data_IF_735475501089
#
_entry.id   IF_735475501089
#
_cell.length_a   1.000
_cell.length_b   1.000
_cell.length_c   1.000
_cell.angle_alpha   90.00
_cell.angle_beta   90.00
_cell.angle_gamma   90.00
#
_symmetry.space_group_name_H-M   'P 1'
#
loop_
_entity.id
_entity.type
_entity.pdbx_description
1 polymer ?
#
# COMPACT_ATOMS: atom_id res chain seq x y z
N UNK A 1 -9.54 6.68 -10.44
CA UNK A 1 -8.45 6.11 -11.90
C UNK A 1 -7.15 6.42 -11.43
N UNK A 2 -6.93 7.86 -10.64
CA UNK A 2 -5.32 8.24 -10.59
C UNK A 2 -4.93 7.57 -9.29
N UNK A 3 -5.77 7.15 -8.13
CA UNK A 3 -5.26 6.72 -7.16
C UNK A 3 -4.35 5.95 -7.50
N UNK A 4 -5.59 4.55 -7.77
CA UNK A 4 -5.27 3.16 -8.14
C UNK A 4 -4.04 3.03 -8.73
N UNK A 5 -3.59 3.56 -9.64
CA UNK A 5 -2.34 3.61 -10.84
C UNK A 5 -1.18 4.17 -9.72
N UNK A 6 -1.15 5.20 -9.12
CA UNK A 6 -0.02 6.21 -8.16
C UNK A 6 0.08 5.04 -7.22
N UNK A 7 -0.68 4.70 -6.46
CA UNK A 7 -0.75 3.48 -5.35
C UNK A 7 0.18 2.39 -5.82
N UNK A 8 -0.07 1.69 -6.72
CA UNK A 8 0.54 0.33 -7.24
C UNK A 8 1.53 0.73 -7.65
N UNK A 9 2.13 1.89 -8.76
CA UNK A 9 3.38 2.39 -8.94
C UNK A 9 4.24 2.52 -7.32
N UNK A 10 3.92 3.29 -6.61
CA UNK A 10 4.50 3.41 -5.29
C UNK A 10 5.08 2.22 -4.24
N UNK A 11 3.83 1.40 -4.67
CA UNK A 11 4.42 -0.37 -4.01
C UNK A 11 5.38 -1.22 -4.44
N UNK A 12 4.89 -0.87 -6.06
CA UNK A 12 6.40 -1.68 -6.74
C UNK A 12 7.66 -1.01 -6.33
N UNK A 13 7.68 0.42 -6.20
CA UNK A 13 8.91 1.09 -5.88
C UNK A 13 9.08 0.76 -4.60
N UNK A 14 8.09 0.70 -3.33
CA UNK A 14 8.86 0.44 -2.31
C UNK A 14 9.35 -1.07 -2.03
N UNK A 15 8.67 -1.98 -2.60
CA UNK A 15 9.23 -3.32 -2.39
C UNK A 15 10.30 -3.60 -3.34
N UNK A 16 10.61 -3.13 -4.17
CA UNK A 16 11.77 -2.96 -5.06
C UNK A 16 13.07 -2.30 -4.49
N UNK A 17 12.60 -1.36 -3.53
CA UNK A 17 13.80 -0.58 -2.81
C UNK A 17 14.24 -1.56 -1.66
N UNK A 18 13.15 -1.65 -0.79
CA UNK A 18 13.42 -2.92 -0.16
C UNK A 18 14.26 -3.74 0.13
N UNK A 19 14.24 -5.11 -1.04
CA UNK A 19 14.87 -5.99 -1.58
C UNK A 19 16.61 -5.63 -1.39
N UNK A 20 17.38 -4.96 -1.75
CA UNK A 20 18.51 -4.52 -1.78
C UNK A 20 18.82 -4.35 -0.38
N UNK A 21 18.25 -3.63 0.80
CA UNK A 21 18.46 -3.72 1.59
C UNK A 21 18.75 -5.35 2.57
N UNK A 22 17.55 -6.13 2.07
CA UNK A 22 17.88 -7.75 2.92
C UNK A 22 18.84 -8.12 2.42
N UNK A 23 19.41 -7.78 0.89
CA UNK A 23 20.52 -8.59 0.61
C UNK A 23 21.80 -8.03 0.96
N UNK A 24 21.86 -6.53 1.15
CA UNK A 24 22.75 -6.11 1.50
C UNK A 24 23.42 -6.54 3.15
N UNK A 25 21.82 -6.64 3.88
CA UNK A 25 22.40 -7.28 5.12
C UNK A 25 23.11 -8.48 5.41
N UNK A 26 22.46 -9.78 4.30
CA UNK A 26 22.48 -11.30 4.15
C UNK A 26 24.10 -11.04 3.38
N UNK A 27 24.83 -10.41 2.83
CA UNK A 27 26.03 -10.14 2.66
C UNK A 27 27.39 -9.43 3.01
N UNK A 28 26.69 -8.77 3.94
CA UNK A 28 27.26 -8.18 5.29
C UNK A 28 27.33 -9.31 6.57
N UNK A 29 26.21 -10.19 6.91
CA UNK A 29 26.76 -11.13 7.85
C UNK A 29 27.37 -12.40 7.37
N UNK A 30 26.82 -13.09 6.40
CA UNK A 30 27.79 -14.04 5.76
C UNK A 30 29.57 -13.23 5.47
N UNK A 31 29.89 -12.02 5.02
CA UNK A 31 31.05 -11.57 4.83
C UNK A 31 31.39 -10.77 5.58
N UNK A 32 30.93 -11.02 7.32
CA UNK A 32 31.47 -10.23 8.13
C UNK A 32 33.26 -10.18 8.72
N UNK A 33 33.40 -11.09 8.75
CA UNK A 33 35.10 -11.03 9.06
C UNK A 33 35.99 -10.66 8.22
N UNK A 34 35.67 -10.91 6.56
CA UNK A 34 36.05 -10.06 5.88
C UNK A 34 35.93 -8.61 6.08
N UNK A 35 34.89 -7.91 6.05
CA UNK A 35 34.51 -6.32 6.18
C UNK A 35 35.51 -6.42 7.61
N UNK A 36 35.74 -6.57 8.48
CA UNK A 36 36.30 -6.01 9.71
C UNK A 36 38.04 -6.27 9.40
N UNK A 37 38.40 -7.31 8.54
CA UNK A 37 39.88 -7.77 8.48
C UNK A 37 40.60 -6.82 7.92
N UNK A 38 39.72 -6.00 6.40
CA UNK A 38 39.74 -5.06 5.79
C UNK A 38 39.79 -3.74 6.61
N UNK A 39 39.16 -3.42 7.55
CA UNK A 39 38.70 -2.15 7.90
C UNK A 39 37.70 -1.63 7.49
N UNK A 40 36.89 -2.35 6.63
CA UNK A 40 35.70 -1.16 5.31
C UNK A 40 34.49 -1.11 6.22
N UNK A 41 34.38 -1.72 7.72
CA UNK A 41 33.02 -1.20 8.30
C UNK A 41 32.04 -0.13 7.84
N UNK A 42 32.72 0.65 7.80
CA UNK A 42 32.23 2.29 7.74
C UNK A 42 31.62 2.58 6.57
N UNK A 43 32.46 2.21 5.37
CA UNK A 43 31.53 2.13 3.92
C UNK A 43 30.50 1.28 4.01
N UNK A 44 30.73 -0.16 4.45
CA UNK A 44 29.22 -0.86 4.56
C UNK A 44 28.11 -0.30 5.40
N UNK A 45 28.34 0.46 6.50
CA UNK A 45 27.66 1.48 7.13
C UNK A 45 27.00 2.46 6.45
N UNK A 46 27.59 3.01 6.03
CA UNK A 46 27.21 4.28 4.71
C UNK A 46 26.08 4.06 3.80
N UNK A 47 26.91 2.94 2.94
CA UNK A 47 25.86 2.45 1.89
C UNK A 47 24.54 1.64 2.43
N UNK A 48 24.48 0.77 3.73
CA UNK A 48 23.31 0.41 4.56
C UNK A 48 22.84 2.01 4.64
N UNK A 49 23.68 2.73 4.97
CA UNK A 49 22.40 4.21 5.53
C UNK A 49 21.75 4.37 4.21
N UNK A 50 22.60 4.59 3.17
CA UNK A 50 21.87 4.90 1.75
C UNK A 50 20.87 4.33 0.78
N UNK A 51 20.85 3.24 1.30
CA UNK A 51 19.77 2.25 1.22
C UNK A 51 18.77 2.34 1.58
N UNK A 52 18.56 2.56 2.86
CA UNK A 52 17.67 2.72 4.01
C UNK A 52 16.83 3.97 3.63
N UNK A 53 17.53 4.85 3.52
CA UNK A 53 17.04 6.47 3.17
C UNK A 53 16.35 6.38 2.19
N UNK A 54 17.05 5.60 0.73
CA UNK A 54 16.21 5.36 -0.60
C UNK A 54 14.69 4.33 -0.43
N UNK A 55 14.83 3.82 0.36
CA UNK A 55 13.39 2.76 0.85
C UNK A 55 12.53 3.35 1.66
N UNK A 56 12.87 4.35 2.24
CA UNK A 56 12.46 5.40 3.73
C UNK A 56 11.35 6.40 2.70
N UNK A 57 12.29 7.28 2.03
CA UNK A 57 11.53 7.93 1.06
C UNK A 57 10.28 7.40 0.26
N UNK A 58 10.71 6.34 -0.65
CA UNK A 58 9.97 5.64 -0.85
C UNK A 58 8.53 5.81 -0.48
N UNK A 59 8.65 4.67 0.86
CA UNK A 59 7.89 4.62 1.68
C UNK A 59 7.05 5.88 2.57
N UNK A 60 7.84 6.54 2.63
CA UNK A 60 6.70 7.77 3.37
C UNK A 60 6.19 8.69 1.97
N UNK A 61 6.38 7.95 0.62
CA UNK A 61 5.36 8.61 -0.24
C UNK A 61 4.11 7.83 -0.28
N UNK A 62 4.53 6.93 0.00
CA UNK A 62 3.58 5.57 -0.23
C UNK A 62 2.45 6.26 1.38
N UNK A 63 2.88 6.57 2.05
CA UNK A 63 2.00 6.90 3.30
C UNK A 63 1.34 8.25 2.91
N UNK A 64 2.02 9.31 2.58
CA UNK A 64 1.36 10.55 2.06
C UNK A 64 0.19 10.34 0.66
N UNK A 65 0.39 9.34 0.17
CA UNK A 65 -0.68 9.00 -1.19
C UNK A 65 -2.23 8.13 -0.21
N UNK A 66 -1.89 7.63 0.34
CA UNK A 66 -3.07 6.95 1.54
C UNK A 66 -3.81 7.75 2.22
N UNK A 67 -2.72 9.00 2.78
CA UNK A 67 -3.61 10.21 3.32
C UNK A 67 -3.75 11.03 2.85
N UNK A 68 -3.91 11.54 1.14
CA UNK A 68 -4.44 12.16 0.26
C UNK A 68 -5.57 11.51 0.20
N UNK A 69 -5.66 10.44 -0.26
CA UNK A 69 -7.16 9.56 -0.49
C UNK A 69 -8.23 9.52 0.60
N UNK A 70 -7.36 9.51 1.86
CA UNK A 70 -8.07 9.65 3.08
C UNK A 70 -9.09 10.96 3.01
N UNK A 71 -8.33 12.00 3.10
CA UNK A 71 -8.73 13.17 2.91
C UNK A 71 -9.65 13.76 2.19
N UNK A 72 -9.61 13.00 1.26
CA UNK A 72 -10.74 13.08 0.06
C UNK A 72 -12.16 12.43 0.64
N UNK A 73 -11.66 11.37 0.75
CA UNK A 73 -12.88 10.24 1.13
C UNK A 73 -13.43 11.01 2.18
N UNK A 74 -13.11 11.59 3.39
CA UNK A 74 -13.32 12.34 4.18
C UNK A 74 -14.01 13.44 3.62
N UNK A 75 -13.88 14.27 3.14
CA UNK A 75 -14.36 15.75 2.39
C UNK A 75 -15.81 15.01 1.91
N UNK A 76 -15.80 14.19 0.93
CA UNK A 76 -17.32 13.40 0.37
C UNK A 76 -17.77 13.15 1.32
N UNK A 77 -17.52 12.71 2.78
CA UNK A 77 -18.29 12.20 3.46
C UNK A 77 -19.23 13.24 4.00
N UNK A 78 -18.23 14.52 4.41
CA UNK A 78 -19.04 15.20 4.92
C UNK A 78 -20.30 16.15 4.15
N UNK A 79 -20.17 16.31 2.67
CA UNK A 79 -20.57 16.33 1.83
C UNK A 79 -22.03 15.76 2.13
N UNK A 80 -21.95 14.75 2.21
CA UNK A 80 -23.04 13.69 2.17
C UNK A 80 -23.77 13.77 3.33
N UNK A 81 -22.97 14.02 4.50
CA UNK A 81 -23.49 14.24 6.02
C UNK A 81 -24.54 15.87 5.73
N UNK A 82 -23.82 16.16 5.12
CA UNK A 82 -24.28 17.80 5.03
C UNK A 82 -25.58 17.73 4.24
N UNK A 83 -25.64 17.26 3.17
CA UNK A 83 -26.77 16.86 2.23
C UNK A 83 -27.87 16.19 3.29
N UNK A 84 -27.59 15.24 3.81
CA UNK A 84 -28.35 14.32 4.85
C UNK A 84 -28.99 15.25 5.51
N UNK A 85 -28.34 16.13 6.57
CA UNK A 85 -28.78 17.20 7.47
C UNK A 85 -29.70 18.15 7.21
N UNK A 86 -29.03 18.44 5.61
CA UNK A 86 -29.92 19.67 5.19
C UNK A 86 -31.06 19.14 5.04
N UNK A 87 -31.33 17.96 4.52
CA UNK A 87 -32.84 17.48 4.04
C UNK A 87 -33.56 16.89 4.68
N UNK A 88 -32.81 16.28 6.00
CA UNK A 88 -33.44 16.44 7.31
C UNK A 88 -34.22 17.56 7.70
N UNK A 89 -33.88 18.69 7.66
CA UNK A 89 -34.61 20.13 8.11
C UNK A 89 -35.31 20.43 7.34
N UNK A 90 -35.26 20.70 5.89
CA UNK A 90 -36.20 20.91 4.92
C UNK A 90 -37.75 20.09 5.28
N UNK A 91 -37.21 18.60 5.27
CA UNK A 91 -38.15 17.54 4.92
C UNK A 91 -38.66 17.66 6.08
N UNK A 92 -38.61 18.12 7.47
CA UNK A 92 -38.90 18.00 8.76
C UNK A 92 -40.36 17.73 9.00
N UNK A 93 -41.32 18.30 8.19
CA UNK A 93 -42.76 17.85 8.26
C UNK A 93 -43.29 16.92 8.16
N UNK A 94 -42.24 15.87 6.90
CA UNK A 94 -42.64 15.26 6.25
C UNK A 94 -42.21 13.71 6.50
N UNK A 95 -40.88 13.59 7.16
CA UNK A 95 -39.94 13.08 7.50
C UNK A 95 -40.02 12.37 8.84
N UNK A 96 -40.38 11.11 9.38
CA UNK A 96 -40.50 10.78 10.96
C UNK A 96 -39.13 11.02 11.22
N UNK A 97 -38.69 11.75 12.53
CA UNK A 97 -37.21 11.95 13.49
C UNK A 97 -36.24 10.67 13.44
N UNK A 98 -37.09 9.45 13.69
CA UNK A 98 -36.32 8.08 13.59
C UNK A 98 -35.69 7.93 12.04
N UNK A 99 -36.61 8.14 11.12
CA UNK A 99 -35.93 7.97 9.54
C UNK A 99 -34.47 8.62 9.09
N UNK A 100 -34.75 9.96 9.89
CA UNK A 100 -34.40 11.44 8.99
C UNK A 100 -32.76 10.73 10.28
N UNK A 101 -32.93 10.59 11.49
CA UNK A 101 -31.58 9.82 12.26
C UNK A 101 -30.94 8.44 12.29
N UNK A 102 -31.68 7.40 11.23
CA UNK A 102 -31.34 6.53 10.57
C UNK A 102 -29.84 6.91 9.24
N UNK A 103 -30.56 7.30 8.23
CA UNK A 103 -30.01 8.12 7.73
C UNK A 103 -29.05 9.36 7.41
N UNK A 104 -28.89 9.86 8.50
CA UNK A 104 -27.31 10.57 8.76
C UNK A 104 -26.66 9.39 9.45
N UNK A 105 -26.88 8.78 10.43
CA UNK A 105 -26.04 7.61 10.98
C UNK A 105 -25.42 6.59 10.00
N UNK A 106 -26.34 6.19 8.58
CA UNK A 106 -25.62 5.54 7.73
C UNK A 106 -24.91 6.80 7.31
N UNK A 107 -25.20 7.63 6.93
CA UNK A 107 -24.32 9.10 5.81
C UNK A 107 -22.77 8.53 6.89
N UNK A 108 -23.10 8.78 8.23
CA UNK A 108 -21.47 8.96 8.98
C UNK A 108 -20.69 8.13 8.82
N UNK A 109 -21.33 6.43 8.94
CA UNK A 109 -20.64 5.16 8.48
C UNK A 109 -20.36 4.99 6.83
N UNK A 110 -20.62 5.50 5.87
CA UNK A 110 -20.12 5.23 4.97
C UNK A 110 -19.21 5.83 4.41
N UNK A 111 -18.40 6.58 5.09
CA UNK A 111 -16.93 7.10 4.90
C UNK A 111 -16.16 6.10 5.23
N UNK A 112 -16.49 5.61 6.27
CA UNK A 112 -15.24 4.57 7.02
C UNK A 112 -15.23 3.10 5.89
N UNK A 113 -16.54 2.71 5.30
CA UNK A 113 -16.73 1.84 4.70
C UNK A 113 -15.80 1.94 3.05
N UNK A 114 -16.09 3.33 2.34
CA UNK A 114 -15.81 3.42 1.81
C UNK A 114 -14.06 3.39 1.50
N UNK A 115 -13.48 3.93 2.52
CA UNK A 115 -12.02 4.13 2.77
C UNK A 115 -11.19 2.74 2.86
N UNK A 116 -12.06 1.38 3.79
CA UNK A 116 -11.93 0.38 3.96
C UNK A 116 -12.05 -0.54 2.39
N UNK A 117 -12.81 -0.17 1.69
CA UNK A 117 -13.00 -0.87 0.68
C UNK A 117 -12.23 -0.39 -0.53
N UNK A 118 -11.59 0.84 -0.57
CA UNK A 118 -10.44 1.11 -1.12
C UNK A 118 -9.08 0.42 -0.87
N UNK A 119 -8.77 0.44 0.30
CA UNK A 119 -7.40 -0.14 0.97
C UNK A 119 -7.69 -1.65 0.26
N UNK A 120 -8.80 -2.24 0.80
CA UNK A 120 -8.97 -3.75 0.57
C UNK A 120 -8.62 -3.72 -0.88
N UNK A 121 -8.97 -2.78 -1.93
CA UNK A 121 -9.22 -2.97 -3.35
C UNK A 121 -7.70 -2.83 -3.94
N UNK A 122 -6.94 -1.91 -3.36
CA UNK A 122 -5.61 -1.90 -3.32
C UNK A 122 -4.87 -3.36 -2.88
N UNK A 123 -5.19 -3.78 -1.84
CA UNK A 123 -3.97 -4.94 -1.18
C UNK A 123 -4.50 -5.91 -2.04
N UNK A 124 -5.58 -6.33 -2.44
CA UNK A 124 -5.94 -7.28 -3.84
C UNK A 124 -5.63 -7.01 -5.04
N UNK A 125 -5.17 -5.70 -5.90
CA UNK A 125 -4.41 -5.58 -6.70
C UNK A 125 -3.15 -5.94 -6.58
N UNK A 126 -2.31 -5.03 -5.40
CA UNK A 126 -1.07 -5.93 -5.20
C UNK A 126 -0.76 -7.26 -4.95
N UNK A 127 -1.45 -8.37 -4.16
CA UNK A 127 -0.88 -9.30 -4.13
C UNK A 127 -1.52 -10.51 -5.25
N UNK A 128 -2.56 -9.53 -6.56
CA UNK A 128 -2.50 -10.75 -7.47
C UNK A 128 -1.11 -10.59 -8.27
N UNK A 129 -0.77 -9.44 -8.13
CA UNK A 129 1.06 -10.02 -9.08
C UNK A 129 1.89 -11.01 -8.41
N UNK A 130 1.63 -11.35 -7.07
CA UNK A 130 2.24 -12.42 -6.55
C UNK A 130 1.91 -14.03 -7.34
N UNK A 131 0.34 -13.88 -7.65
CA UNK A 131 -0.25 -15.14 -8.33
C UNK A 131 0.09 -15.21 -9.79
N UNK A 132 0.25 -13.89 -10.59
CA UNK A 132 0.34 -13.99 -11.78
C UNK A 132 2.06 -14.44 -11.63
N UNK A 133 3.16 -13.90 -10.61
CA UNK A 133 4.32 -14.68 -11.39
C UNK A 133 4.61 -16.09 -10.70
N UNK A 134 3.57 -16.41 -9.76
CA UNK A 134 2.92 -18.39 -9.81
C UNK A 134 2.83 -18.87 -10.94
N UNK A 135 1.96 -18.00 -11.65
CA UNK A 135 1.18 -18.80 -13.34
C UNK A 135 2.25 -18.34 -14.20
N UNK A 136 3.24 -17.54 -14.26
CA UNK A 136 4.50 -17.16 -15.33
C UNK A 136 5.57 -18.38 -14.81
N UNK A 137 5.51 -19.13 -13.87
CA UNK A 137 6.38 -19.86 -13.64
C UNK A 137 5.88 -21.52 -13.78
N UNK A 138 4.61 -21.19 -13.72
CA UNK A 138 4.01 -22.69 -13.93
C UNK A 138 3.63 -23.01 -16.14
N UNK A 139 4.06 -22.30 -16.25
CA UNK A 139 4.40 -22.19 -17.98
C UNK A 139 5.75 -22.11 -17.93
N UNK A 140 6.67 -21.80 -17.79
CA UNK A 140 7.98 -21.93 -18.31
C UNK A 140 8.35 -23.79 -18.66
N UNK A 141 9.54 -23.30 -19.80
CA UNK A 141 9.63 -24.69 -20.33
C UNK A 141 10.39 -25.58 -19.25
N UNK A 142 10.24 -27.03 -18.84
CA UNK A 142 11.12 -27.38 -18.24
C UNK A 142 12.45 -27.68 -18.49
N UNK A 143 13.13 -27.49 -17.77
CA UNK A 143 14.77 -27.92 -18.15
C UNK A 143 14.79 -28.96 -18.50
N UNK A 144 15.25 -29.51 -20.04
CA UNK A 144 15.19 -30.98 -20.35
C UNK A 144 16.62 -32.08 -19.54
N UNK A 145 15.88 -32.60 -18.97
CA UNK A 145 16.45 -33.65 -18.13
C UNK A 145 17.49 -34.37 -18.74
N UNK A 146 18.68 -34.30 -18.89
CA UNK A 146 19.63 -35.10 -19.44
C UNK A 146 19.58 -36.75 -19.30
N UNK A 147 19.95 -37.48 -20.34
CA UNK A 147 19.36 -38.87 -20.69
C UNK A 147 20.11 -39.86 -19.22
N UNK A 148 19.87 -40.79 -18.74
CA UNK A 148 20.28 -41.58 -17.78
C UNK A 148 21.53 -41.97 -18.55
N UNK A 149 22.49 -41.81 -17.63
CA UNK A 149 23.84 -42.43 -17.83
C UNK A 149 23.94 -44.00 -17.63
#
# INVERSE_FOLDING_TARGET
KYYVTTSRQLKRIESTTRSPVYSHFSETVTGSTSIRAYGAANQFIDECQNRIDTNHSSYFASIAANRWLETRLQFLGFIIVFLASLFAVIFRDTITPGLAGLSISAALTITGVLNMLVRASSDVETNMVSVERCFEYYKTPLEVTLPPK
#
